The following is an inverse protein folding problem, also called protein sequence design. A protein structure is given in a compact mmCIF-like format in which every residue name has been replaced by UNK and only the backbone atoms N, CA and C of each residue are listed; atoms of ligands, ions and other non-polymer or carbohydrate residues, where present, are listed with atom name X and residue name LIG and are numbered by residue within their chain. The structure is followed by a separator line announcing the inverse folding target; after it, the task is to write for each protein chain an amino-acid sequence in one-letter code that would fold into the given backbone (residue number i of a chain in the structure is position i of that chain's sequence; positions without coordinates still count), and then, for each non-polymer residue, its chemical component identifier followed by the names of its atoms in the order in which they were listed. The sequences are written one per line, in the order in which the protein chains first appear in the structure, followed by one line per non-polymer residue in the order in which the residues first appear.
data_IF_751082083710
#
_entry.id   IF_751082083710
#
_cell.length_a   1.000
_cell.length_b   1.000
_cell.length_c   1.000
_cell.angle_alpha   90.00
_cell.angle_beta   90.00
_cell.angle_gamma   90.00
#
_symmetry.space_group_name_H-M   'P 1'
#
loop_
_entity.id
_entity.type
_entity.pdbx_description
1 polymer ?
#
# COMPACT_ATOMS: atom_id res chain seq x y z
N UNK A 1 7.24 -16.59 7.46
CA UNK A 1 7.58 -16.20 5.73
C UNK A 1 7.24 -17.90 5.24
N UNK A 2 6.61 -17.71 4.63
CA UNK A 2 5.60 -18.96 3.53
C UNK A 2 6.80 -18.65 2.36
N UNK A 3 7.28 -17.85 1.74
CA UNK A 3 8.43 -17.78 0.63
C UNK A 3 8.62 -16.43 0.42
N UNK A 4 10.00 -16.19 -0.18
CA UNK A 4 10.71 -14.82 -0.24
C UNK A 4 9.56 -13.84 -1.11
N UNK A 5 9.85 -12.48 -0.88
CA UNK A 5 8.55 -11.09 -1.00
C UNK A 5 8.65 -11.36 -2.77
N UNK A 6 7.91 -10.96 -3.50
CA UNK A 6 7.51 -10.45 -4.82
C UNK A 6 8.00 -8.97 -4.54
N UNK A 7 8.96 -8.54 -5.55
CA UNK A 7 9.39 -7.09 -5.60
C UNK A 7 8.16 -5.89 -6.35
N UNK A 8 7.99 -4.98 -5.85
CA UNK A 8 7.41 -3.78 -6.36
C UNK A 8 7.56 -3.72 -7.49
N UNK A 9 8.45 -4.17 -8.52
CA UNK A 9 9.15 -3.83 -9.73
C UNK A 9 8.89 -5.39 -10.38
N UNK A 10 8.47 -5.90 -9.88
CA UNK A 10 7.74 -7.72 -10.82
C UNK A 10 6.80 -7.54 -11.18
N UNK A 11 7.04 -7.45 -13.07
CA UNK A 11 5.73 -7.83 -13.52
C UNK A 11 5.08 -8.54 -13.92
N UNK A 12 5.00 -9.86 -13.28
CA UNK A 12 4.71 -11.56 -13.79
C UNK A 12 3.33 -11.04 -13.49
N UNK A 13 2.70 -9.86 -12.97
CA UNK A 13 1.00 -10.56 -12.03
C UNK A 13 0.30 -9.39 -13.12
N UNK A 14 0.95 -9.31 -14.24
CA UNK A 14 0.00 -8.88 -15.57
C UNK A 14 -1.30 -9.40 -15.55
N UNK A 15 -1.42 -10.86 -16.04
CA UNK A 15 -2.47 -11.45 -16.20
C UNK A 15 -3.70 -11.36 -14.82
N UNK A 16 -2.82 -11.30 -13.95
CA UNK A 16 -3.76 -11.43 -12.78
C UNK A 16 -4.30 -10.13 -12.17
N UNK A 17 -3.71 -8.62 -12.58
CA UNK A 17 -3.97 -7.50 -12.31
C UNK A 17 -5.19 -7.62 -13.79
N UNK A 18 -5.35 -7.75 -14.57
CA UNK A 18 -6.36 -7.82 -15.88
C UNK A 18 -7.70 -8.63 -15.31
N UNK A 19 -7.14 -10.07 -14.61
CA UNK A 19 -8.26 -10.77 -13.95
C UNK A 19 -9.02 -10.53 -12.76
N UNK A 20 -8.29 -9.76 -11.77
CA UNK A 20 -8.70 -8.73 -10.86
C UNK A 20 -9.54 -7.36 -11.52
N UNK A 21 -9.08 -6.81 -12.54
CA UNK A 21 -9.52 -5.98 -13.49
C UNK A 21 -11.14 -6.44 -13.63
N UNK A 22 -11.35 -7.46 -14.78
CA UNK A 22 -12.40 -8.58 -15.34
C UNK A 22 -13.15 -8.69 -13.81
N UNK A 23 -12.88 -9.48 -12.87
CA UNK A 23 -13.62 -9.78 -11.84
C UNK A 23 -14.37 -8.56 -11.31
N UNK A 24 -13.86 -7.21 -11.12
CA UNK A 24 -14.82 -6.28 -10.64
C UNK A 24 -15.54 -5.49 -11.48
N UNK A 25 -15.79 -6.13 -12.75
CA UNK A 25 -16.61 -5.69 -13.51
C UNK A 25 -16.45 -4.64 -14.75
N UNK A 26 -14.83 -4.57 -15.10
CA UNK A 26 -14.24 -3.94 -15.50
C UNK A 26 -13.29 -2.36 -14.70
N UNK A 27 -12.29 -2.12 -15.87
CA UNK A 27 -11.87 -0.41 -15.00
C UNK A 27 -12.74 0.80 -14.70
N UNK A 28 -14.05 0.84 -14.85
CA UNK A 28 -14.51 2.05 -14.33
C UNK A 28 -15.19 1.87 -13.31
N UNK A 29 -15.61 0.14 -12.68
CA UNK A 29 -16.13 -0.51 -11.79
C UNK A 29 -14.86 -0.90 -10.50
N UNK A 30 -14.11 -1.15 -10.84
CA UNK A 30 -12.63 -1.13 -9.88
C UNK A 30 -12.35 0.31 -9.68
N UNK A 31 -12.29 1.29 -10.28
CA UNK A 31 -12.00 2.50 -10.24
C UNK A 31 -13.26 3.19 -9.08
N UNK A 32 -14.08 2.80 -8.99
CA UNK A 32 -15.85 3.10 -8.30
C UNK A 32 -15.20 2.22 -6.95
N UNK A 33 -14.61 0.99 -6.53
CA UNK A 33 -14.49 0.67 -5.56
C UNK A 33 -12.85 1.20 -4.74
N UNK A 34 -11.87 1.10 -5.63
CA UNK A 34 -10.64 1.21 -5.15
C UNK A 34 -9.92 2.90 -5.17
N UNK A 35 -10.58 3.53 -5.94
CA UNK A 35 -10.08 4.75 -6.43
C UNK A 35 -8.97 4.39 -7.57
N UNK A 36 -8.15 3.55 -7.81
CA UNK A 36 -6.84 2.99 -8.32
C UNK A 36 -6.99 2.06 -9.24
N UNK A 37 -6.16 1.74 -9.98
CA UNK A 37 -6.02 1.25 -10.86
C UNK A 37 -5.56 -0.26 -10.20
N UNK A 38 -5.53 -1.55 -10.66
CA UNK A 38 -4.87 -2.60 -10.30
C UNK A 38 -3.59 -2.89 -11.15
N UNK A 39 -2.19 -2.12 -10.24
CA UNK A 39 -0.94 -2.49 -11.00
C UNK A 39 -0.56 -3.60 -10.57
N UNK A 40 0.83 -3.76 -11.49
CA UNK A 40 1.75 -5.51 -11.06
C UNK A 40 2.61 -5.19 -9.72
N UNK A 41 2.64 -3.90 -9.60
CA UNK A 41 3.75 -3.14 -8.56
C UNK A 41 2.75 -3.22 -7.17
N UNK A 42 1.64 -3.47 -7.13
CA UNK A 42 0.53 -3.70 -6.01
C UNK A 42 0.67 -4.93 -5.62
N UNK A 43 0.36 -5.47 -4.14
CA UNK A 43 0.39 -6.54 -3.42
C UNK A 43 -0.68 -7.49 -4.32
N UNK A 44 -2.03 -7.11 -4.60
CA UNK A 44 -3.32 -7.69 -4.88
C UNK A 44 -2.96 -8.88 -5.90
N UNK A 45 -1.86 -8.13 -7.15
CA UNK A 45 -1.63 -9.05 -8.32
C UNK A 45 -1.18 -9.94 -7.77
N UNK A 46 0.35 -10.04 -6.51
CA UNK A 46 1.17 -10.84 -6.02
C UNK A 46 0.27 -12.25 -5.46
N UNK A 47 -0.76 -11.74 -4.78
CA UNK A 47 -1.49 -12.62 -3.62
C UNK A 47 -2.25 -14.02 -4.76
N UNK A 48 -2.86 -13.21 -5.70
CA UNK A 48 -3.80 -14.06 -6.71
C UNK A 48 -2.92 -15.06 -7.45
N UNK A 49 -1.48 -14.50 -8.10
CA UNK A 49 -0.46 -15.27 -8.40
C UNK A 49 0.26 -16.59 -7.48
N UNK A 50 0.38 -16.00 -6.75
CA UNK A 50 0.91 -17.25 -5.36
C UNK A 50 -0.65 -18.00 -5.28
N UNK A 51 -1.53 -16.97 -5.41
CA UNK A 51 -2.50 -18.39 -5.01
C UNK A 51 -2.73 -19.70 -6.29
N UNK A 52 -2.50 -19.19 -8.00
CA UNK A 52 -2.62 -19.92 -9.20
C UNK A 52 -1.62 -20.74 -8.84
N UNK A 53 0.26 -20.14 -9.03
CA UNK A 53 1.24 -20.76 -9.19
C UNK A 53 2.37 -21.59 -8.20
N UNK A 54 1.60 -20.85 -6.81
CA UNK A 54 2.11 -21.91 -5.54
C UNK A 54 0.94 -22.17 -4.65
N UNK A 55 0.13 -22.67 -4.89
CA UNK A 55 -1.11 -23.29 -4.05
C UNK A 55 -0.54 -23.80 -2.92
N UNK A 56 0.00 -24.45 -2.79
CA UNK A 56 0.60 -25.04 -1.02
C UNK A 56 0.96 -23.82 -0.11
N UNK A 57 1.55 -22.77 -1.22
CA UNK A 57 2.10 -21.71 0.08
C UNK A 57 0.70 -21.10 0.53
N UNK A 58 0.22 -20.83 -0.42
CA UNK A 58 -1.22 -19.94 -0.16
C UNK A 58 -1.85 -20.40 0.75
N UNK A 59 -2.19 -22.23 0.40
CA UNK A 59 -2.75 -22.69 1.48
C UNK A 59 -2.30 -22.38 2.93
N UNK A 60 -0.72 -21.74 3.29
CA UNK A 60 -0.31 -21.96 4.60
C UNK A 60 -0.03 -20.86 4.91
N UNK A 61 -0.57 -19.82 3.74
CA UNK A 61 -0.31 -17.67 4.50
C UNK A 61 -1.70 -18.02 5.59
N UNK A 62 -1.28 -17.60 6.56
CA UNK A 62 -2.02 -17.07 7.82
C UNK A 62 -2.34 -15.73 7.53
N UNK A 63 -1.47 -14.89 7.16
CA UNK A 63 -1.52 -13.04 6.89
C UNK A 63 -0.38 -12.68 5.66
N UNK A 64 -1.11 -11.74 5.16
CA UNK A 64 -0.16 -10.68 3.90
C UNK A 64 -0.34 -9.50 4.68
N UNK A 65 1.07 -9.17 4.52
CA UNK A 65 1.51 -8.33 5.58
C UNK A 65 2.38 -7.49 4.42
N UNK A 66 2.63 -5.98 4.72
CA UNK A 66 3.83 -5.61 3.97
C UNK A 66 5.05 -5.10 4.74
N UNK A 67 6.29 -5.09 3.64
CA UNK A 67 7.70 -5.00 4.63
C UNK A 67 7.91 -4.20 5.91
N UNK A 68 7.28 -3.40 5.60
CA UNK A 68 7.26 -2.38 7.06
C UNK A 68 6.85 -3.08 8.23
N UNK A 69 5.25 -3.67 7.75
CA UNK A 69 4.37 -4.21 8.98
C UNK A 69 4.98 -5.35 9.44
N UNK A 70 5.91 -5.88 8.44
CA UNK A 70 6.50 -7.07 9.27
C UNK A 70 7.78 -6.96 10.31
N UNK A 71 8.26 -5.60 9.99
CA UNK A 71 9.69 -5.42 10.90
C UNK A 71 8.59 -4.73 12.06
N UNK A 72 7.56 -4.00 12.06
CA UNK A 72 6.62 -3.63 13.36
C UNK A 72 6.14 -4.97 13.90
N UNK A 73 6.02 -6.15 13.25
CA UNK A 73 5.54 -7.44 13.76
C UNK A 73 6.64 -7.72 14.44
N UNK A 74 7.69 -7.83 14.02
CA UNK A 74 9.06 -8.30 14.44
C UNK A 74 9.67 -7.76 16.14
N UNK A 75 9.13 -6.15 15.64
CA UNK A 75 9.63 -4.99 17.11
C UNK A 75 8.33 -5.59 18.33
N UNK A 76 7.33 -5.99 18.05
CA UNK A 76 6.00 -5.71 18.53
C UNK A 76 5.32 -6.99 18.89
N UNK A 77 5.37 -7.90 18.09
CA UNK A 77 4.15 -8.98 17.87
C UNK A 77 2.72 -8.65 17.35
N UNK A 78 2.83 -7.64 17.17
CA UNK A 78 1.09 -7.30 17.04
C UNK A 78 1.01 -7.23 15.04
N UNK A 79 0.31 -8.02 14.61
CA UNK A 79 0.05 -7.92 13.30
C UNK A 79 -1.19 -6.77 12.77
N UNK A 80 -0.82 -6.42 11.93
CA UNK A 80 -1.75 -4.78 11.36
C UNK A 80 -1.31 -3.96 10.59
N UNK A 81 -1.97 -3.75 9.57
CA UNK A 81 -1.72 -2.24 8.14
C UNK A 81 -1.75 -1.35 8.89
N UNK A 82 -1.41 -0.15 7.90
CA UNK A 82 -1.69 1.08 7.81
C UNK A 82 -2.57 1.43 6.79
N UNK A 83 -3.45 2.66 6.94
CA UNK A 83 -4.50 2.98 5.71
C UNK A 83 -3.84 3.43 4.33
N UNK A 84 -2.78 3.90 4.49
CA UNK A 84 -1.74 4.45 3.74
C UNK A 84 -1.52 3.04 2.38
N UNK A 85 -0.51 2.32 3.49
CA UNK A 85 -0.18 1.43 2.69
C UNK A 85 -0.93 -0.15 2.21
N UNK A 86 -2.36 -0.07 2.62
CA UNK A 86 -3.36 -0.78 2.57
C UNK A 86 -4.08 -0.34 1.39
N UNK A 87 -4.25 1.22 0.87
CA UNK A 87 -4.35 1.48 -0.68
C UNK A 87 -3.69 1.01 -1.71
N UNK A 88 -2.49 0.98 -1.31
CA UNK A 88 -1.68 0.72 -2.27
C UNK A 88 -1.41 -0.79 -2.81
N UNK A 89 -2.39 -1.54 -2.13
CA UNK A 89 -2.68 -2.65 -2.19
C UNK A 89 -3.44 -3.64 -3.67
N UNK A 90 -4.28 -2.28 -4.21
CA UNK A 90 -5.44 -2.31 -4.71
C UNK A 90 -6.91 -3.25 -4.35
N UNK A 91 -6.70 -3.77 -3.22
CA UNK A 91 -7.77 -4.47 -2.77
C UNK A 91 -8.41 -3.33 -1.32
N UNK A 92 -8.40 -2.14 -1.36
CA UNK A 92 -9.12 -1.62 -0.11
C UNK A 92 -9.44 0.02 -0.75
N UNK A 93 -10.66 0.14 -0.18
CA UNK A 93 -11.62 1.53 -0.31
C UNK A 93 -11.50 2.31 0.03
N UNK A 94 -10.55 3.67 -0.67
CA UNK A 94 -10.19 4.18 -0.33
C UNK A 94 -10.75 5.78 0.60
N UNK A 95 -12.04 5.34 -0.16
CA UNK A 95 -13.23 6.57 0.10
C UNK A 95 -13.78 5.72 1.89
N UNK A 96 -13.91 4.50 1.88
CA UNK A 96 -14.67 4.42 2.96
C UNK A 96 -13.51 4.21 3.95
N UNK A 97 -12.11 3.91 3.54
CA UNK A 97 -11.34 3.77 4.67
C UNK A 97 -11.26 1.88 5.19
N UNK A 98 -11.54 1.27 4.03
CA UNK A 98 -11.68 -0.23 4.60
C UNK A 98 -11.38 -0.92 3.75
N UNK A 99 -11.09 -2.37 3.96
CA UNK A 99 -10.48 -3.24 3.04
C UNK A 99 -12.52 -3.78 1.85
N UNK A 100 -11.39 -3.83 0.64
CA UNK A 100 -13.01 -3.96 -0.60
C UNK A 100 -13.27 -5.76 -0.51
N UNK A 101 -13.72 -5.71 0.57
CA UNK A 101 -13.80 -7.51 1.19
C UNK A 101 -15.14 -8.18 -0.24
N UNK A 102 -16.29 -7.50 -0.90
CA UNK A 102 -16.54 -7.77 -2.21
C UNK A 102 -16.07 -7.98 -3.17
N UNK A 103 -14.60 -7.38 -3.12
CA UNK A 103 -13.82 -7.78 -4.60
C UNK A 103 -13.13 -8.54 -4.74
N UNK A 104 -12.52 -9.33 -3.25
CA UNK A 104 -11.39 -10.17 -2.94
C UNK A 104 -12.47 -11.48 -3.40
N UNK A 105 -13.56 -11.15 -2.80
CA UNK A 105 -14.42 -12.59 -3.07
C UNK A 105 -15.10 -12.94 -4.78
N UNK A 106 -15.02 -11.81 -5.38
CA UNK A 106 -14.76 -11.86 -6.87
C UNK A 106 -13.96 -12.17 -7.35
N UNK A 107 -12.76 -11.95 -6.89
CA UNK A 107 -11.07 -12.22 -7.50
C UNK A 107 -10.83 -13.82 -6.50
N UNK A 108 -11.88 -14.47 -6.05
CA UNK A 108 -11.62 -15.72 -5.11
C UNK A 108 -10.23 -15.53 -4.16
N UNK A 109 -10.14 -14.51 -3.45
CA UNK A 109 -9.25 -14.38 -2.56
C UNK A 109 -9.90 -14.95 -1.30
N UNK A 110 -9.50 -15.31 -0.08
CA UNK A 110 -10.08 -15.59 1.02
C UNK A 110 -9.54 -14.13 1.91
N UNK A 111 -10.58 -13.80 2.52
CA UNK A 111 -10.55 -12.27 3.40
C UNK A 111 -10.16 -12.69 4.71
N UNK A 112 -9.42 -13.48 5.39
CA UNK A 112 -9.12 -13.49 6.22
C UNK A 112 -7.63 -13.61 6.55
N UNK A 113 -6.71 -13.90 5.42
CA UNK A 113 -5.43 -13.00 5.24
C UNK A 113 -5.26 -11.85 5.42
N UNK A 114 -6.23 -10.88 4.93
CA UNK A 114 -5.73 -9.69 5.18
C UNK A 114 -6.06 -8.77 6.48
N UNK A 115 -5.04 -8.20 6.82
CA UNK A 115 -4.31 -7.89 8.10
C UNK A 115 -5.91 -6.76 8.86
N UNK A 116 -5.84 -6.55 10.05
CA UNK A 116 -6.92 -5.46 10.48
C UNK A 116 -5.95 -4.13 9.94
N UNK A 117 -6.27 -3.56 9.88
CA UNK A 117 -6.43 -1.95 9.64
C UNK A 117 -6.14 -0.95 10.37
N UNK A 118 -5.20 0.27 10.95
CA UNK A 118 -5.35 1.08 11.80
C UNK A 118 -4.80 2.23 10.80
N UNK A 119 -4.87 3.54 11.69
CA UNK A 119 -4.91 5.02 11.13
C UNK A 119 -2.95 4.78 10.91
N UNK A 120 -2.58 5.73 10.25
CA UNK A 120 -1.12 5.71 10.42
C UNK A 120 0.15 5.89 11.64
N UNK A 121 -0.92 6.84 12.27
CA UNK A 121 -0.64 7.71 13.55
C UNK A 121 -1.40 6.88 15.16
N UNK A 122 -1.41 5.59 14.83
CA UNK A 122 -2.16 4.96 15.69
C UNK A 122 -0.96 3.98 16.25
N UNK A 123 -1.36 4.39 17.62
CA UNK A 123 -0.13 3.14 18.66
C UNK A 123 -0.55 1.73 17.91
N UNK A 124 0.43 0.84 17.03
CA UNK A 124 -0.10 -0.11 16.73
C UNK A 124 0.86 -1.11 17.16
N UNK A 125 1.19 -1.26 18.47
CA UNK A 125 1.88 -2.04 19.61
C UNK A 125 3.14 -1.30 19.93
N UNK A 126 4.02 -2.01 21.00
CA UNK A 126 5.05 -1.28 21.36
C UNK A 126 6.17 -2.46 21.35
N UNK A 127 7.74 -1.88 21.47
CA UNK A 127 8.86 -2.80 21.53
C UNK A 127 8.50 -4.21 22.65
N UNK A 128 9.12 -4.89 22.33
CA UNK A 128 8.58 -6.20 23.62
C UNK A 128 10.46 -6.01 23.82
N UNK A 129 10.09 -6.86 25.31
CA UNK A 129 11.62 -7.30 25.80
C UNK A 129 12.73 -7.99 25.21
N UNK A 130 12.26 -8.72 24.12
CA UNK A 130 12.98 -9.59 23.03
C UNK A 130 13.55 -8.63 22.27
N UNK A 131 12.43 -8.03 21.51
CA UNK A 131 12.96 -6.66 20.51
C UNK A 131 13.83 -5.76 21.26
N UNK A 132 13.97 -5.35 22.43
CA UNK A 132 14.66 -4.43 22.83
C UNK A 132 15.57 -5.17 23.02
N UNK A 133 16.26 -6.30 23.82
CA UNK A 133 17.76 -6.98 23.75
C UNK A 133 18.40 -7.41 22.35
N UNK A 134 17.39 -7.49 21.25
CA UNK A 134 17.80 -7.71 19.49
C UNK A 134 18.63 -6.54 19.29
N UNK A 135 17.86 -5.36 19.75
CA UNK A 135 17.86 -4.13 18.98
C UNK A 135 18.76 -2.94 19.94
N UNK A 136 18.69 -3.13 20.76
CA UNK A 136 18.71 -1.59 22.14
C UNK A 136 18.04 -0.68 21.85
N UNK A 137 16.81 -0.84 21.04
CA UNK A 137 15.46 0.04 21.60
C UNK A 137 15.34 -0.29 22.80
N UNK A 138 14.55 0.74 23.49
CA UNK A 138 14.30 0.62 25.58
C UNK A 138 12.97 0.01 24.77
N UNK A 139 12.20 -0.88 25.43
CA UNK A 139 11.37 -2.05 26.30
C UNK A 139 9.98 -0.74 25.75
N UNK A 140 9.08 -1.34 25.71
CA UNK A 140 7.88 -0.74 25.93
C UNK A 140 7.63 0.97 24.88
N UNK A 141 8.41 0.89 24.14
CA UNK A 141 8.71 2.33 22.93
C UNK A 141 7.04 2.03 22.04
N UNK A 142 6.78 2.83 21.94
CA UNK A 142 5.49 2.66 21.37
C UNK A 142 5.42 3.09 19.64
N UNK A 143 5.36 1.64 18.70
CA UNK A 143 5.34 1.87 17.53
C UNK A 143 4.02 2.10 16.26
N UNK A 144 4.29 3.39 15.68
CA UNK A 144 3.28 3.48 15.37
C UNK A 144 2.69 2.67 13.94
N UNK A 145 1.12 2.81 13.68
CA UNK A 145 0.32 2.06 12.50
C UNK A 145 1.91 2.58 11.24
N UNK A 146 2.44 3.05 10.63
CA UNK A 146 3.04 3.65 9.93
C UNK A 146 2.50 4.07 8.48
N UNK A 147 3.44 4.14 7.43
CA UNK A 147 2.50 4.68 6.41
C UNK A 147 3.31 3.96 5.01
N UNK A 148 3.03 3.89 4.29
CA UNK A 148 3.37 3.42 2.68
C UNK A 148 4.62 4.50 2.02
N UNK A 149 5.31 4.05 1.66
CA UNK A 149 6.62 5.11 1.41
C UNK A 149 6.85 5.98 0.30
N UNK A 150 5.37 6.13 -0.13
CA UNK A 150 5.30 7.11 -0.71
C UNK A 150 4.26 8.01 -0.24
N UNK A 151 3.48 7.84 0.81
CA UNK A 151 2.75 8.75 1.47
C UNK A 151 3.35 9.21 2.73
N UNK A 152 4.56 8.44 3.34
CA UNK A 152 5.39 8.72 4.91
C UNK A 152 6.53 9.97 4.05
N UNK A 153 6.91 9.63 3.05
CA UNK A 153 7.45 10.36 2.16
C UNK A 153 7.21 12.32 2.18
N UNK A 154 5.64 12.28 2.21
CA UNK A 154 5.74 13.76 2.09
C UNK A 154 5.28 14.42 3.49
N UNK A 155 5.13 13.39 4.48
CA UNK A 155 5.30 13.37 6.13
C UNK A 155 6.90 14.39 6.47
N UNK A 156 8.12 14.04 5.67
CA UNK A 156 9.54 14.14 5.75
C UNK A 156 9.73 15.21 4.75
N UNK A 157 8.92 15.76 3.94
CA UNK A 157 8.63 17.06 3.26
C UNK A 157 8.02 18.33 3.55
N UNK A 158 7.83 17.69 4.91
CA UNK A 158 6.43 18.76 5.38
C UNK A 158 5.49 19.37 5.09
N UNK A 159 5.07 18.10 4.32
CA UNK A 159 3.75 17.95 3.50
C UNK A 159 2.50 17.78 4.24
N UNK A 160 2.00 17.73 5.90
CA UNK A 160 1.47 17.33 6.40
C UNK A 160 0.25 18.24 6.78
N UNK A 161 -0.04 18.96 5.86
CA UNK A 161 -1.04 20.09 5.57
C UNK A 161 -1.78 20.15 3.97
N UNK A 162 -2.74 20.20 4.18
CA UNK A 162 -3.29 20.38 2.74
C UNK A 162 -2.88 21.84 2.10
N UNK A 163 -2.67 21.97 0.87
CA UNK A 163 -2.46 22.92 -0.22
C UNK A 163 -0.95 23.15 -0.44
N UNK A 164 -0.22 22.20 -0.14
CA UNK A 164 1.22 21.80 -0.40
C UNK A 164 1.43 20.79 -0.99
N UNK A 165 2.28 21.38 -2.42
CA UNK A 165 2.56 20.25 -3.40
C UNK A 165 4.18 19.79 -3.53
N UNK A 166 4.35 18.83 -3.00
CA UNK A 166 5.56 18.14 -3.06
C UNK A 166 6.26 17.62 -4.53
N UNK A 167 7.20 18.09 -5.32
CA UNK A 167 7.83 17.51 -6.20
C UNK A 167 9.25 16.75 -6.09
N UNK A 168 9.21 15.56 -6.55
CA UNK A 168 10.22 14.85 -6.22
C UNK A 168 11.06 14.21 -7.85
N UNK A 169 12.06 14.87 -7.91
CA UNK A 169 13.15 14.79 -9.41
C UNK A 169 13.93 13.92 -9.33
N UNK A 170 13.99 12.70 -10.07
CA UNK A 170 15.32 11.62 -10.36
C UNK A 170 14.53 10.80 -11.51
N UNK A 171 15.27 9.72 -11.51
CA UNK A 171 14.75 8.87 -12.76
C UNK A 171 13.33 8.75 -13.40
N UNK A 172 12.64 9.28 -12.24
CA UNK A 172 11.11 9.54 -12.73
C UNK A 172 10.86 11.08 -12.12
N UNK A 173 9.85 11.31 -12.52
CA UNK A 173 9.47 12.42 -12.02
C UNK A 173 7.85 12.02 -10.98
N UNK A 174 7.91 12.77 -9.52
CA UNK A 174 6.41 12.32 -8.98
C UNK A 174 5.90 13.70 -8.53
N UNK A 175 4.71 13.74 -8.12
CA UNK A 175 4.31 15.32 -7.80
C UNK A 175 3.16 14.46 -6.87
N UNK A 176 3.42 15.18 -5.54
CA UNK A 176 2.61 14.37 -4.66
C UNK A 176 1.76 15.57 -3.87
N UNK A 177 0.10 15.32 -3.48
CA UNK A 177 -0.15 16.35 -2.55
C UNK A 177 -1.12 16.00 -1.86
N UNK A 178 -0.89 16.13 -0.65
CA UNK A 178 -2.51 15.90 0.37
C UNK A 178 -3.48 16.65 0.78
N UNK A 179 -4.64 16.69 0.57
CA UNK A 179 -5.97 16.75 0.22
C UNK A 179 -6.91 16.16 1.60
N UNK A 180 -7.48 17.97 1.57
CA UNK A 180 -8.60 17.65 3.11
C UNK A 180 -9.62 16.47 3.00
N UNK A 181 -9.82 16.32 2.02
CA UNK A 181 -11.69 15.10 1.25
C UNK A 181 -10.80 14.32 0.05
N UNK A 182 -11.72 13.16 0.12
CA UNK A 182 -11.66 12.19 -0.97
C UNK A 182 -11.56 12.92 -2.44
N UNK A 183 -11.30 12.51 -3.70
CA UNK A 183 -11.60 13.16 -4.71
C UNK A 183 -11.35 11.29 -5.36
N UNK A 184 -12.68 11.74 -6.74
CA UNK A 184 -12.44 10.67 -7.59
C UNK A 184 -11.53 10.83 -8.19
N UNK A 185 -11.10 9.62 -9.03
CA UNK A 185 -9.94 9.24 -9.85
C UNK A 185 -10.51 8.69 -11.27
N UNK A 186 -11.18 9.49 -11.94
CA UNK A 186 -12.11 8.50 -12.87
C UNK A 186 -12.02 7.85 -14.16
N UNK A 187 -10.64 8.24 -14.35
CA UNK A 187 -9.51 7.72 -15.30
C UNK A 187 -8.12 6.37 -14.74
N UNK A 188 -8.32 6.84 -13.69
CA UNK A 188 -7.26 5.89 -12.73
C UNK A 188 -5.86 6.84 -13.23
N UNK A 189 -5.64 7.49 -13.33
CA UNK A 189 -4.06 8.48 -13.82
C UNK A 189 -3.54 8.81 -12.91
N UNK A 190 -4.50 8.64 -11.60
CA UNK A 190 -3.38 9.08 -10.29
C UNK A 190 -2.91 8.15 -9.16
N UNK A 191 -2.62 8.03 -8.10
CA UNK A 191 -2.33 7.42 -7.26
C UNK A 191 -3.09 8.01 -6.38
N UNK A 192 -4.27 7.52 -5.60
CA UNK A 192 -4.86 8.14 -4.58
C UNK A 192 -5.04 7.09 -3.50
N UNK A 193 -4.01 7.87 -2.68
CA UNK A 193 -4.27 6.90 -0.77
C UNK A 193 -4.88 7.93 -0.07
N UNK A 194 -5.19 6.99 0.88
CA UNK A 194 -5.18 7.54 2.81
C UNK A 194 -3.91 8.14 2.66
N UNK A 195 -4.35 9.46 3.60
CA UNK A 195 -3.06 10.27 3.81
C UNK A 195 -2.70 9.75 5.11
N UNK A 196 -1.71 10.10 5.99
CA UNK A 196 -0.73 9.61 7.29
C UNK A 196 -1.75 9.96 8.34
N UNK A 197 -2.93 10.70 8.33
CA UNK A 197 -3.71 11.44 9.30
C UNK A 197 -5.32 10.68 8.97
N UNK A 198 -5.98 10.92 10.26
CA UNK A 198 -7.44 10.77 9.86
C UNK A 198 -8.15 11.77 8.81
N UNK A 199 -8.39 11.70 8.44
CA UNK A 199 -9.69 12.34 6.90
C UNK A 199 -8.47 13.01 5.80
N UNK A 200 -7.12 12.40 5.76
CA UNK A 200 -6.55 13.19 5.01
C UNK A 200 -6.50 12.07 3.66
N UNK A 201 -5.78 12.44 2.37
CA UNK A 201 -5.98 12.05 1.81
C UNK A 201 -4.28 12.29 0.96
N UNK A 202 -4.05 11.19 0.04
CA UNK A 202 -2.38 11.43 -0.59
C UNK A 202 -2.97 11.32 -1.75
N UNK A 203 -2.74 11.87 -2.87
CA UNK A 203 -3.08 11.89 -4.21
C UNK A 203 -1.38 12.16 -4.70
N UNK A 204 -1.07 11.24 -5.73
CA UNK A 204 0.26 12.11 -6.74
C UNK A 204 0.07 10.92 -8.30
N UNK A 205 0.87 11.65 -8.70
CA UNK A 205 0.89 11.51 -10.54
C UNK A 205 2.54 10.85 -10.48
N UNK A 206 3.00 9.82 -11.19
CA UNK A 206 4.08 9.66 -11.59
C UNK A 206 4.39 9.56 -13.11
N UNK A 207 5.88 10.02 -13.24
CA UNK A 207 6.10 10.12 -15.20
C UNK A 207 7.34 9.37 -15.12
N UNK A 208 7.07 7.94 -15.62
CA UNK A 208 8.21 7.42 -15.72
C UNK A 208 9.38 7.75 -17.32
N UNK A 209 8.66 8.85 -17.75
CA UNK A 209 9.90 9.69 -18.61
C UNK A 209 11.16 9.51 -18.19
N UNK A 210 12.12 8.51 -18.60
CA UNK A 210 13.62 9.09 -18.17
C UNK A 210 13.64 10.10 -18.76
N UNK A 211 14.15 11.79 -17.49
CA UNK A 211 15.11 13.06 -17.88
C UNK A 211 16.05 12.57 -18.73
N UNK A 212 16.29 12.21 -19.86
CA UNK A 212 17.93 12.94 -20.36
C UNK A 212 17.94 14.34 -20.30
N UNK A 213 19.07 14.53 -19.20
CA UNK A 213 19.68 15.78 -18.92
C UNK A 213 20.38 16.25 -20.01
N UNK A 214 19.65 17.31 -21.12
CA UNK A 214 20.45 17.55 -21.79
C UNK A 214 21.29 18.42 -21.29
N UNK A 215 22.35 18.05 -20.87
CA UNK A 215 23.54 18.76 -20.95
C UNK A 215 24.26 19.30 -22.15
N UNK A 216 23.96 20.43 -22.33
CA UNK A 216 24.08 21.12 -23.51
C UNK A 216 25.52 21.49 -23.03
N UNK A 217 26.58 21.33 -22.89
CA UNK A 217 27.73 22.24 -23.12
C UNK A 217 28.13 23.35 -23.75
#
# INVERSE_FOLDING_TARGET
VVRRAILWNDQRTTSQCDEITKAAGGLEHLLSITNNQMLTGYTGGKILWMKENEPENYARTKVVINPKDYIRFKLSGEVCTDMSDASGTGFFNVKERRWAFALMEKAGLDQTIFPKVVESTHVAGCVTKEAAALTGLPEGTPLAGGGGDAVISTVGLGLVKPGRIGVTLGTSGVVAVNLPAFIRNPNGLLQVFCGNEPNLYSAMGVTLKQYRPVLTV
#
